data_IF_174460946959
#
_entry.id   IF_174460946959
#
_cell.length_a   1.000
_cell.length_b   1.000
_cell.length_c   1.000
_cell.angle_alpha   90.00
_cell.angle_beta   90.00
_cell.angle_gamma   90.00
#
_symmetry.space_group_name_H-M   'P 1'
#
loop_
_entity.id
_entity.type
_entity.pdbx_description
1 polymer ?
#
# COMPACT_ATOMS: atom_id res chain seq x y z
N UNK A 1 0.26 4.65 13.53
CA UNK A 1 -0.13 3.19 13.40
C UNK A 1 0.94 2.89 12.35
N UNK A 2 1.60 1.57 12.41
CA UNK A 2 2.30 1.47 10.99
C UNK A 2 1.49 0.51 10.40
N UNK A 3 1.61 0.69 8.66
CA UNK A 3 0.20 0.55 7.20
C UNK A 3 1.89 -0.33 6.51
N UNK A 4 1.49 -1.22 5.87
CA UNK A 4 1.97 -2.07 5.33
C UNK A 4 0.85 -1.88 3.77
N UNK A 5 1.65 -2.52 2.72
CA UNK A 5 0.30 -2.62 1.52
C UNK A 5 1.50 -2.37 0.10
N UNK A 6 0.73 -2.87 -0.83
CA UNK A 6 1.48 -3.12 -2.27
C UNK A 6 0.61 -2.03 -3.22
N UNK A 7 1.39 -1.21 -3.93
CA UNK A 7 0.78 -0.66 -5.16
C UNK A 7 1.75 -1.43 -6.58
N UNK A 8 0.34 -1.37 -7.47
CA UNK A 8 0.76 -2.22 -8.90
C UNK A 8 -0.12 -1.87 -9.64
N UNK A 9 0.14 -1.49 -11.12
CA UNK A 9 -0.28 -0.84 -12.20
C UNK A 9 -0.32 -1.68 -13.48
N UNK A 10 -1.42 -2.46 -13.94
CA UNK A 10 -0.84 -2.95 -15.23
C UNK A 10 -0.63 -2.19 -16.71
N UNK A 11 -0.62 -0.42 -16.40
CA UNK A 11 -0.34 0.36 -17.56
C UNK A 11 1.37 1.11 -17.45
N UNK A 12 1.75 0.82 -16.15
CA UNK A 12 3.41 1.34 -16.42
C UNK A 12 4.21 1.09 -14.89
N UNK A 13 5.32 1.32 -14.94
CA UNK A 13 5.94 1.73 -13.61
C UNK A 13 5.60 3.30 -12.99
N UNK A 14 5.59 3.88 -13.81
CA UNK A 14 5.27 5.20 -13.10
C UNK A 14 4.26 5.60 -12.47
N UNK A 15 3.13 4.91 -12.80
CA UNK A 15 1.48 5.06 -12.00
C UNK A 15 2.01 4.20 -10.87
N UNK A 16 2.63 2.85 -10.27
CA UNK A 16 3.07 2.27 -9.24
C UNK A 16 4.29 3.10 -8.53
N UNK A 17 4.98 3.74 -8.41
CA UNK A 17 5.71 4.58 -7.74
C UNK A 17 5.16 5.82 -7.23
N UNK A 18 4.01 6.26 -8.61
CA UNK A 18 3.43 7.68 -7.83
C UNK A 18 2.97 7.72 -7.12
N UNK A 19 1.44 6.33 -6.51
CA UNK A 19 0.85 6.13 -5.54
C UNK A 19 1.49 5.64 -4.78
N UNK A 20 2.64 5.13 -4.53
CA UNK A 20 3.60 4.84 -3.31
C UNK A 20 4.27 5.83 -2.71
N UNK A 21 4.67 6.92 -3.66
CA UNK A 21 5.30 8.19 -3.37
C UNK A 21 4.34 8.84 -2.04
N UNK A 22 3.30 9.19 -3.04
CA UNK A 22 1.68 9.75 -2.73
C UNK A 22 1.29 8.97 -1.06
N UNK A 23 0.94 7.93 -1.41
CA UNK A 23 0.26 7.52 -0.06
C UNK A 23 1.70 7.26 1.34
N UNK A 24 2.83 7.26 0.71
CA UNK A 24 3.63 7.57 1.97
C UNK A 24 3.72 8.55 2.55
N UNK A 25 3.71 9.66 1.48
CA UNK A 25 3.92 11.31 2.26
C UNK A 25 2.48 11.51 3.01
N UNK A 26 1.43 11.26 2.29
CA UNK A 26 0.34 11.34 3.18
C UNK A 26 0.31 10.42 4.72
N UNK A 27 0.40 9.11 4.22
CA UNK A 27 0.27 8.85 5.52
C UNK A 27 1.36 9.47 7.05
N UNK A 28 2.59 9.40 6.61
CA UNK A 28 3.86 10.52 7.06
C UNK A 28 3.27 11.69 7.91
N UNK A 29 2.46 12.29 6.65
CA UNK A 29 1.67 14.04 7.43
C UNK A 29 1.12 13.62 8.41
N UNK A 30 0.32 12.23 8.26
CA UNK A 30 -0.65 11.92 9.74
C UNK A 30 -0.18 11.22 11.07
N UNK A 31 1.27 11.02 10.75
CA UNK A 31 2.27 10.44 12.15
C UNK A 31 2.26 8.82 12.09
N UNK A 32 1.51 8.37 11.10
CA UNK A 32 2.23 7.04 10.18
C UNK A 32 3.31 6.63 9.55
N UNK A 33 3.88 5.32 10.43
CA UNK A 33 4.83 4.34 9.96
C UNK A 33 4.43 3.66 8.44
N UNK A 34 4.63 3.66 7.14
CA UNK A 34 4.56 3.37 6.09
C UNK A 34 4.83 2.57 5.26
N UNK A 35 4.92 1.41 5.18
CA UNK A 35 6.14 0.97 4.16
C UNK A 35 5.05 0.25 3.44
N UNK A 36 5.77 0.68 1.77
CA UNK A 36 4.87 0.12 0.59
C UNK A 36 5.86 -0.58 -0.52
N UNK A 37 5.18 -2.23 -0.69
CA UNK A 37 6.00 -2.76 -1.42
C UNK A 37 5.46 -2.45 -2.97
N UNK A 38 6.44 -2.46 -4.20
CA UNK A 38 6.00 -2.18 -5.30
C UNK A 38 6.00 -3.81 -6.17
N UNK A 39 5.13 -3.55 -7.05
CA UNK A 39 5.30 -4.72 -8.32
C UNK A 39 4.62 -4.13 -9.18
N UNK A 40 5.78 -4.25 -10.35
CA UNK A 40 5.63 -3.79 -11.89
C UNK A 40 6.95 -4.76 -12.64
N UNK A 41 6.39 -3.90 -13.67
CA UNK A 41 7.64 -4.53 -14.73
C UNK A 41 9.02 -5.39 -14.40
N UNK A 42 9.50 -4.32 -13.22
CA UNK A 42 11.05 -5.14 -12.73
C UNK A 42 10.37 -5.99 -11.52
N UNK A 43 9.49 -6.46 -11.48
CA UNK A 43 9.08 -7.01 -10.33
C UNK A 43 8.95 -6.42 -8.95
N UNK A 44 9.44 -7.07 -7.73
CA UNK A 44 8.60 -6.64 -6.68
C UNK A 44 9.82 -5.86 -6.23
N UNK A 45 9.66 -4.96 -5.46
CA UNK A 45 10.79 -3.92 -4.80
C UNK A 45 10.29 -3.24 -3.60
N UNK A 46 11.14 -3.02 -2.70
CA UNK A 46 10.82 -2.71 -1.92
C UNK A 46 9.91 -3.90 -0.81
N UNK A 47 10.13 -4.97 -0.93
CA UNK A 47 8.98 -5.84 -0.34
C UNK A 47 9.25 -6.09 1.36
N UNK A 48 7.88 -6.43 1.50
CA UNK A 48 7.68 -6.21 2.65
C UNK A 48 7.88 -7.53 3.55
N UNK A 49 8.58 -7.32 4.85
CA UNK A 49 9.33 -8.67 6.05
C UNK A 49 8.25 -9.10 6.42
N UNK A 50 9.17 -10.65 6.80
CA UNK A 50 7.71 -11.10 8.03
C UNK A 50 8.30 -10.15 9.26
N UNK A 51 8.67 -9.33 9.42
CA UNK A 51 8.63 -8.38 10.94
C UNK A 51 8.10 -7.01 10.54
N UNK A 52 7.84 -6.85 9.18
CA UNK A 52 7.22 -5.35 8.78
C UNK A 52 5.84 -6.09 8.91
N UNK A 53 5.22 -7.22 8.61
CA UNK A 53 4.24 -7.79 8.98
C UNK A 53 3.73 -8.28 10.51
N UNK A 54 4.57 -8.61 11.57
CA UNK A 54 4.27 -9.10 12.69
C UNK A 54 3.87 -7.07 13.45
N UNK A 55 4.33 -6.08 12.91
CA UNK A 55 3.98 -4.63 13.31
C UNK A 55 2.94 -4.07 12.88
N UNK A 56 2.96 -4.44 11.80
CA UNK A 56 1.79 -3.94 10.59
C UNK A 56 -0.04 -3.57 11.97
N UNK A 57 -0.39 -2.39 11.74
CA UNK A 57 -1.76 -3.00 12.06
C UNK A 57 -2.74 -2.39 11.25
N UNK A 58 -2.60 -2.56 9.96
CA UNK A 58 -3.45 -2.90 8.76
C UNK A 58 -2.65 -2.84 7.49
N UNK A 59 -3.20 -3.38 6.43
CA UNK A 59 -2.50 -3.59 4.87
C UNK A 59 -3.27 -2.48 4.33
N UNK A 60 -2.42 -1.78 3.43
CA UNK A 60 -3.28 -1.25 2.07
C UNK A 60 -2.72 -2.04 0.77
N UNK A 61 -3.66 -2.37 0.00
CA UNK A 61 -4.13 -2.79 -0.71
C UNK A 61 -4.10 -1.93 -2.12
N UNK A 62 -3.79 -0.96 -2.86
CA UNK A 62 -3.66 0.12 -3.92
C UNK A 62 -3.08 -0.11 -5.15
N UNK A 63 -4.34 -1.41 -5.81
CA UNK A 63 -3.59 -1.67 -7.21
C UNK A 63 -5.02 -1.78 -8.26
N UNK A 64 -4.17 -1.46 -9.51
CA UNK A 64 -5.15 -1.69 -10.73
C UNK A 64 -4.70 -3.27 -11.99
N UNK A 65 -4.48 -4.25 -11.02
CA UNK A 65 -4.12 -5.42 -11.43
C UNK A 65 -3.67 -6.36 -10.05
N UNK A 66 -3.98 -7.78 -10.45
CA UNK A 66 -3.67 -8.79 -9.90
C UNK A 66 -1.98 -8.59 -9.09
N UNK A 67 -1.53 -9.31 -7.68
CA UNK A 67 -0.61 -8.77 -7.65
C UNK A 67 -0.28 -10.38 -6.71
N UNK A 68 1.21 -10.23 -6.32
CA UNK A 68 1.26 -12.07 -5.67
C UNK A 68 1.57 -11.58 -4.71
N UNK A 69 1.49 -12.88 -3.73
CA UNK A 69 1.74 -12.85 -2.18
C UNK A 69 0.74 -12.32 -1.37
N UNK A 70 -0.16 -11.94 -1.72
CA UNK A 70 -1.34 -11.55 -0.85
C UNK A 70 -2.07 -12.85 0.44
N UNK A 71 -2.01 -13.88 0.23
CA UNK A 71 -1.95 -14.84 1.19
C UNK A 71 -1.09 -14.65 2.14
N UNK A 72 -0.02 -14.04 2.30
CA UNK A 72 0.98 -13.47 3.50
C UNK A 72 0.20 -12.53 4.30
N UNK A 73 -1.46 -11.81 3.99
CA UNK A 73 -1.78 -10.85 4.89
C UNK A 73 -3.06 -11.67 5.37
N UNK A 74 -2.88 -12.58 5.56
CA UNK A 74 -4.25 -14.06 6.14
C UNK A 74 -4.47 -13.21 7.57
N UNK A 75 -5.14 -12.91 7.99
CA UNK A 75 -5.66 -12.81 9.37
C UNK A 75 -5.42 -11.03 9.94
N UNK A 76 -5.09 -10.65 8.94
CA UNK A 76 -4.58 -9.12 8.86
C UNK A 76 -6.03 -7.94 8.21
N UNK A 77 -6.11 -6.90 9.06
CA UNK A 77 -7.51 -6.01 8.16
C UNK A 77 -6.71 -5.64 6.80
N UNK A 78 -7.42 -5.86 6.31
CA UNK A 78 -6.97 -5.40 4.59
C UNK A 78 -7.87 -4.45 4.28
N UNK A 79 -7.57 -3.25 3.35
CA UNK A 79 -8.22 -2.38 2.47
C UNK A 79 -7.91 -2.00 1.33
N UNK A 80 -8.85 -2.75 0.13
CA UNK A 80 -8.40 -2.60 -1.25
C UNK A 80 -9.26 -1.02 -1.65
N UNK A 81 -8.45 -0.38 -2.26
CA UNK A 81 -8.36 0.82 -3.15
C UNK A 81 -7.64 0.42 -4.75
N UNK A 82 -8.20 1.73 -6.07
CA UNK A 82 -7.66 1.45 -6.91
C UNK A 82 -6.43 2.18 -6.81
N UNK A 83 -5.39 1.75 -7.81
CA UNK A 83 -4.63 2.74 -7.65
C UNK A 83 -4.61 4.22 -8.30
N UNK A 84 -5.30 4.24 -9.00
CA UNK A 84 -5.73 5.70 -9.66
C UNK A 84 -6.41 6.37 -8.43
N UNK A 85 -7.26 5.87 -7.32
CA UNK A 85 -7.62 6.74 -6.27
C UNK A 85 -7.13 6.64 -5.88
N UNK A 86 -5.54 6.12 -5.12
CA UNK A 86 -4.80 6.76 -4.34
C UNK A 86 -3.53 8.04 -4.55
N UNK A 87 -3.63 7.56 -6.16
CA UNK A 87 -2.91 9.32 -6.63
C UNK A 87 -3.69 10.58 -6.58
N UNK A 88 -4.69 9.91 -6.80
CA UNK A 88 -5.75 11.28 -7.12
C UNK A 88 -6.37 11.68 -5.51
N UNK A 89 -6.18 10.97 -4.45
CA UNK A 89 -6.30 11.26 -2.97
C UNK A 89 -6.11 10.78 -2.34
N UNK A 90 -4.86 10.67 -1.70
CA UNK A 90 -3.60 9.69 -1.14
C UNK A 90 -4.19 10.04 0.39
N UNK A 91 -4.80 11.08 0.51
CA UNK A 91 -5.12 11.49 1.90
C UNK A 91 -6.48 10.49 2.32
N UNK A 92 -7.70 10.79 1.71
CA UNK A 92 -8.78 9.86 1.68
C UNK A 92 -8.38 8.64 1.85
N UNK A 93 -7.47 8.31 1.27
CA UNK A 93 -7.00 6.48 1.45
C UNK A 93 -6.30 6.33 2.80
N UNK A 94 -5.61 7.23 3.63
CA UNK A 94 -5.05 6.73 4.61
C UNK A 94 -6.22 7.16 5.39
N UNK A 95 -7.28 8.15 5.48
CA UNK A 95 -8.38 8.22 6.75
C UNK A 95 -8.89 7.27 6.44
N UNK A 96 -9.37 6.08 5.37
CA UNK A 96 -10.26 5.50 4.98
C UNK A 96 -8.99 3.95 5.97
N UNK A 97 -8.16 4.46 6.29
CA UNK A 97 -6.98 2.90 6.96
C UNK A 97 -7.74 3.19 8.28
N UNK A 98 -7.31 4.99 8.84
CA UNK A 98 -7.70 4.99 10.16
C UNK A 98 -9.20 4.66 10.49
N UNK A 99 -9.78 4.58 10.16
CA UNK A 99 -11.35 4.42 10.24
C UNK A 99 -12.01 2.47 10.04
N UNK A 100 -10.93 1.96 9.23
CA UNK A 100 -10.80 0.57 9.39
C UNK A 100 -10.55 -0.01 10.50
N UNK A 101 -9.35 0.48 11.55
CA UNK A 101 -8.64 -0.39 12.64
C UNK A 101 -10.06 0.26 13.91
#
# INVERSE_FOLDING_TARGET
>A
MNIVGITACPTGIAHTYMAQEALEEAGRKRGHQIKLETQGAMGAENEITEDDLKTADIVLIAVGCAVDGLERFDGKCVVEIDVADAIKNPEAAIVKLEKAV
#
